data_IF_143901713265
#
_entry.id   IF_143901713265
#
_cell.length_a   1.000
_cell.length_b   1.000
_cell.length_c   1.000
_cell.angle_alpha   90.00
_cell.angle_beta   90.00
_cell.angle_gamma   90.00
#
_symmetry.space_group_name_H-M   'P 1'
#
loop_
_entity.id
_entity.type
_entity.pdbx_description
1 polymer ?
#
# COMPACT_ATOMS: atom_id res chain seq x y z
N UNK A 1 -5.17 8.65 0.11
CA UNK A 1 -6.40 8.11 0.17
C UNK A 1 -7.03 7.81 1.74
N UNK A 2 -7.96 8.45 2.37
CA UNK A 2 -8.23 7.83 3.69
C UNK A 2 -9.10 6.83 3.47
N UNK A 3 -9.03 6.23 4.50
CA UNK A 3 -8.91 4.29 5.14
C UNK A 3 -9.28 3.97 6.45
N UNK A 4 -9.21 2.88 6.22
CA UNK A 4 -8.91 2.03 7.74
C UNK A 4 -8.61 1.18 7.60
N UNK A 5 -8.44 0.10 8.98
CA UNK A 5 -7.54 -0.73 9.23
C UNK A 5 -8.23 -2.11 8.53
N UNK A 6 -9.69 -2.19 8.43
CA UNK A 6 -10.59 -2.82 7.59
C UNK A 6 -10.58 -3.01 5.97
N UNK A 7 -10.65 -1.81 5.42
CA UNK A 7 -10.53 -1.19 4.28
C UNK A 7 -8.83 -1.12 3.54
N UNK A 8 -7.79 -1.24 4.00
CA UNK A 8 -6.73 -0.46 3.28
C UNK A 8 -6.23 -1.50 2.16
N UNK A 9 -6.85 -2.90 2.28
CA UNK A 9 -6.43 -3.38 1.31
C UNK A 9 -7.18 -3.65 0.32
N UNK A 10 -8.77 -3.30 0.10
CA UNK A 10 -9.20 -2.76 -0.85
C UNK A 10 -9.06 -1.36 -1.56
N UNK A 11 -8.12 -0.46 -0.60
CA UNK A 11 -7.63 0.56 -1.65
C UNK A 11 -6.86 0.39 -2.16
N UNK A 12 -5.46 -0.18 -1.66
CA UNK A 12 -4.67 -0.79 -2.09
C UNK A 12 -4.52 -1.29 -3.36
N UNK A 13 -5.68 -1.93 -3.71
CA UNK A 13 -6.17 -3.24 -4.62
C UNK A 13 -6.08 -2.14 -5.92
N UNK A 14 -7.26 -1.17 -5.63
CA UNK A 14 -7.47 0.19 -6.54
C UNK A 14 -6.34 0.88 -6.86
N UNK A 15 -5.78 1.12 -5.82
CA UNK A 15 -4.38 2.23 -6.30
C UNK A 15 -3.25 1.08 -7.20
N UNK A 16 -3.34 -0.04 -6.86
CA UNK A 16 -2.55 -0.63 -8.05
C UNK A 16 -3.01 -0.73 -9.09
N UNK A 17 -4.09 -0.86 -9.48
CA UNK A 17 -5.06 -1.18 -10.69
C UNK A 17 -4.93 0.33 -11.43
N UNK A 18 -4.72 1.69 -10.75
CA UNK A 18 -4.99 2.95 -11.32
C UNK A 18 -3.61 3.29 -11.55
N UNK A 19 -2.65 2.84 -10.37
CA UNK A 19 -1.03 3.94 -10.83
C UNK A 19 0.27 2.40 -11.26
N UNK A 20 -0.34 1.24 -11.29
CA UNK A 20 0.67 0.48 -12.13
C UNK A 20 0.94 1.27 -13.03
N UNK A 21 2.34 1.23 -14.01
CA UNK A 21 3.03 1.33 -15.11
C UNK A 21 3.35 0.28 -15.80
N UNK A 22 2.84 -0.46 -16.90
CA UNK A 22 3.49 -1.70 -17.18
C UNK A 22 4.80 -0.86 -18.72
N UNK A 23 5.78 -1.40 -18.63
CA UNK A 23 6.90 -1.15 -19.73
C UNK A 23 7.61 -2.71 -19.78
N UNK A 24 8.79 -2.05 -20.77
CA UNK A 24 9.18 -3.29 -21.14
C UNK A 24 10.10 -4.61 -20.18
N UNK A 25 10.41 -3.90 -18.49
CA UNK A 25 10.72 -4.36 -17.68
C UNK A 25 9.72 -5.24 -17.42
N UNK A 26 8.38 -5.10 -17.50
CA UNK A 26 6.64 -5.67 -17.00
C UNK A 26 5.97 -4.67 -16.08
N UNK A 27 5.98 -4.83 -14.66
CA UNK A 27 4.22 -4.07 -14.26
C UNK A 27 5.17 -3.66 -13.27
N UNK A 28 5.48 -2.32 -13.24
CA UNK A 28 5.71 -1.18 -12.03
C UNK A 28 4.96 -0.72 -11.05
N UNK A 29 5.07 -1.61 -9.82
CA UNK A 29 4.04 -1.09 -8.89
C UNK A 29 4.67 0.08 -8.25
N UNK A 30 3.71 1.13 -7.97
CA UNK A 30 3.41 2.27 -7.16
C UNK A 30 4.63 2.27 -6.02
N UNK A 31 4.87 3.15 -4.98
CA UNK A 31 5.26 3.01 -4.09
C UNK A 31 4.56 3.16 -2.88
N UNK A 32 4.22 2.19 -2.25
CA UNK A 32 2.86 2.39 -1.24
C UNK A 32 3.86 2.40 0.21
N UNK A 33 2.58 3.53 1.07
CA UNK A 33 3.02 3.46 2.43
C UNK A 33 2.03 3.76 2.92
N UNK A 34 1.84 3.56 3.98
CA UNK A 34 0.53 3.76 5.20
C UNK A 34 0.96 4.39 6.40
N UNK A 35 0.14 5.55 6.85
CA UNK A 35 -0.02 6.58 7.98
C UNK A 35 -0.70 5.92 8.73
N UNK A 36 -0.32 5.81 10.23
CA UNK A 36 -1.03 4.76 11.09
C UNK A 36 -0.56 6.01 12.33
N UNK A 37 -1.72 6.98 12.96
CA UNK A 37 -1.29 7.92 13.85
C UNK A 37 -0.14 8.48 13.25
N UNK A 38 1.04 8.35 14.59
CA UNK A 38 2.53 8.85 14.25
C UNK A 38 3.67 7.85 13.54
N UNK A 39 2.97 6.88 13.39
CA UNK A 39 3.91 5.76 12.13
C UNK A 39 3.37 5.91 10.87
N UNK A 40 4.61 5.41 10.17
CA UNK A 40 4.45 5.30 8.19
C UNK A 40 5.16 3.88 8.45
N UNK A 41 4.10 2.92 7.48
CA UNK A 41 4.45 1.76 7.84
C UNK A 41 5.19 1.91 6.19
N UNK A 42 6.11 1.65 5.90
CA UNK A 42 6.80 1.50 4.08
C UNK A 42 6.46 0.15 3.72
N UNK A 43 6.27 0.28 2.74
CA UNK A 43 5.84 -1.01 2.05
C UNK A 43 6.34 -0.65 -0.04
N UNK A 44 7.11 0.50 0.55
CA UNK A 44 7.63 0.66 -1.19
C UNK A 44 9.07 -0.40 -1.32
N UNK A 45 9.15 -0.68 -2.77
CA UNK A 45 10.08 -1.27 -3.28
C UNK A 45 9.59 -2.87 -3.42
N UNK A 46 8.38 -3.18 -2.84
CA UNK A 46 8.04 -4.60 -3.09
C UNK A 46 7.72 -5.19 -4.30
N UNK A 47 7.58 -6.26 -4.94
CA UNK A 47 7.48 -6.38 -6.04
C UNK A 47 6.17 -6.88 -6.48
N UNK A 48 4.50 -7.19 -5.33
CA UNK A 48 3.77 -7.81 -5.98
C UNK A 48 3.05 -7.39 -4.84
N UNK A 49 1.19 -6.78 -5.52
CA UNK A 49 0.11 -6.82 -4.57
C UNK A 49 0.19 -8.13 -3.34
N UNK A 50 0.52 -9.28 -3.64
CA UNK A 50 0.64 -10.20 -2.19
C UNK A 50 1.67 -9.65 -1.28
N UNK A 51 2.80 -9.52 -1.32
CA UNK A 51 3.39 -9.21 -0.50
C UNK A 51 3.17 -7.82 0.35
N UNK A 52 2.75 -6.58 -0.46
CA UNK A 52 2.02 -5.60 -0.15
C UNK A 52 1.18 -5.88 1.13
N UNK A 53 0.37 -6.78 0.77
CA UNK A 53 -0.91 -7.15 1.36
C UNK A 53 -0.49 -7.75 2.70
N UNK A 54 0.24 -8.83 2.62
CA UNK A 54 1.05 -9.59 3.67
C UNK A 54 2.04 -8.44 4.70
N UNK A 55 2.32 -8.18 4.62
CA UNK A 55 3.96 -6.99 5.30
C UNK A 55 2.63 -5.99 5.36
N UNK A 56 1.61 -5.34 4.30
CA UNK A 56 0.85 -4.59 6.00
C UNK A 56 -0.17 -5.42 6.44
N UNK A 57 -0.42 -6.57 6.19
CA UNK A 57 -1.58 -6.98 7.55
C UNK A 57 -0.64 -7.53 8.75
N UNK A 58 0.56 -7.58 8.79
CA UNK A 58 1.12 -8.44 9.60
C UNK A 58 1.56 -6.89 10.73
N UNK A 59 1.95 -5.75 9.90
CA UNK A 59 1.83 -4.59 10.10
C UNK A 59 0.91 -3.88 11.37
N UNK A 60 -0.35 -4.02 10.62
CA UNK A 60 -1.51 -3.39 11.39
C UNK A 60 -2.72 -4.70 11.85
N UNK A 61 -1.33 -5.83 12.07
CA UNK A 61 -2.52 -7.05 13.09
C UNK A 61 -2.86 -6.41 14.51
N UNK A 62 -3.81 -6.99 15.28
CA UNK A 62 -4.52 -5.94 16.19
C UNK A 62 -4.98 -4.76 16.18
N UNK A 63 -4.78 -3.81 14.87
CA UNK A 63 -5.50 -2.36 15.28
C UNK A 63 -6.93 -2.58 14.77
N UNK A 64 -7.98 -1.98 15.65
CA UNK A 64 -9.28 -1.96 15.76
C UNK A 64 -9.76 -1.80 14.45
N UNK A 65 -10.52 -2.36 13.54
CA UNK A 65 -10.97 -2.39 12.08
C UNK A 65 -11.38 -0.89 11.69
N UNK A 66 -11.75 -0.18 12.43
CA UNK A 66 -12.79 0.50 12.05
C UNK A 66 -11.40 1.93 12.54
N UNK A 67 -10.29 1.56 12.94
CA UNK A 67 -9.10 2.84 13.27
C UNK A 67 -8.86 3.31 12.18
N UNK A 68 -8.87 4.94 11.74
CA UNK A 68 -9.04 5.29 10.15
C UNK A 68 -7.04 5.61 9.82
N UNK A 69 -6.61 5.21 8.93
CA UNK A 69 -5.56 5.49 8.35
C UNK A 69 -5.30 6.50 7.01
N UNK A 70 -4.23 6.54 6.16
CA UNK A 70 -3.93 7.08 5.50
C UNK A 70 -3.09 6.22 4.79
N UNK A 71 -3.55 5.48 3.45
CA UNK A 71 -3.00 4.95 2.38
C UNK A 71 -2.47 5.78 1.13
N UNK A 72 -1.06 5.82 1.29
CA UNK A 72 -0.14 6.93 0.24
C UNK A 72 0.47 6.32 -0.62
N UNK A 73 0.55 6.54 -1.89
CA UNK A 73 1.25 6.15 -2.81
C UNK A 73 2.04 6.39 -3.58
N UNK A 74 2.78 7.02 -4.42
CA UNK A 74 3.45 7.60 -5.31
C UNK A 74 3.93 7.12 -6.55
N UNK A 75 4.49 7.68 -7.60
CA UNK A 75 4.72 6.75 -8.45
C UNK A 75 6.08 6.29 -8.16
N UNK A 76 6.57 5.01 -9.12
CA UNK A 76 7.95 4.51 -8.38
C UNK A 76 9.16 5.32 -8.78
N UNK A 77 10.17 6.08 -8.21
CA UNK A 77 11.11 6.91 -8.55
C UNK A 77 12.17 6.13 -8.86
N UNK A 78 12.56 5.14 -8.05
CA UNK A 78 14.00 3.95 -8.07
C UNK A 78 13.86 3.36 -9.35
N UNK A 79 14.35 4.06 -10.22
CA UNK A 79 14.43 3.52 -11.32
C UNK A 79 15.89 4.47 -11.74
#
# INVERSE_FOLDING_TARGET
>A
RQSSAASWQSDVDWIIEELTEYNDGGANLPNLYIVLGKRIIDLSGLQNAEQIKSIGGVELSGIAADTKLIVIATKRVDG
#
